data_IF_832752853782
#
_entry.id   IF_832752853782
#
_cell.length_a   1.000
_cell.length_b   1.000
_cell.length_c   1.000
_cell.angle_alpha   90.00
_cell.angle_beta   90.00
_cell.angle_gamma   90.00
#
_symmetry.space_group_name_H-M   'P 1'
#
loop_
_entity.id
_entity.type
_entity.pdbx_description
1 polymer ?
#
# COMPACT_ATOMS: atom_id res chain seq x y z
N UNK A 1 25.81 25.68 12.96
CA UNK A 1 25.41 25.46 12.68
C UNK A 1 25.47 25.25 11.82
N UNK A 2 25.21 25.33 11.89
CA UNK A 2 24.79 25.22 10.91
C UNK A 2 24.15 24.83 10.41
N UNK A 3 24.06 24.70 10.57
CA UNK A 3 23.25 24.80 9.69
C UNK A 3 23.08 24.24 9.16
N UNK A 4 23.19 24.22 9.20
CA UNK A 4 22.18 23.97 8.46
C UNK A 4 21.71 24.08 7.59
N UNK A 5 21.42 23.96 7.63
CA UNK A 5 21.45 23.27 7.17
C UNK A 5 20.80 23.37 6.15
N UNK A 6 20.61 23.34 6.84
CA UNK A 6 19.88 22.97 6.19
C UNK A 6 19.19 22.74 5.99
N UNK A 7 19.31 22.63 6.14
CA UNK A 7 18.63 22.74 5.98
C UNK A 7 17.81 22.27 4.80
N UNK A 8 18.16 22.15 4.50
CA UNK A 8 17.63 21.44 3.69
C UNK A 8 16.70 21.05 3.19
N UNK A 9 17.42 20.94 3.19
CA UNK A 9 16.54 20.84 2.20
C UNK A 9 15.58 20.33 1.84
N UNK A 10 15.36 20.08 2.66
CA UNK A 10 14.26 19.69 1.92
C UNK A 10 13.81 20.18 0.60
N UNK A 11 14.00 20.36 0.52
CA UNK A 11 13.57 21.21 -0.77
C UNK A 11 13.43 20.02 -1.83
N UNK A 12 14.02 19.25 -1.99
CA UNK A 12 14.39 18.60 -3.02
C UNK A 12 13.29 17.96 -4.04
N UNK A 13 12.27 17.39 -2.90
CA UNK A 13 10.77 16.78 -2.90
C UNK A 13 9.55 18.03 -2.71
N UNK A 14 9.97 19.35 -2.36
CA UNK A 14 8.96 19.96 -2.27
C UNK A 14 8.78 20.56 -3.93
N UNK A 15 7.15 20.85 -3.79
CA UNK A 15 6.54 20.82 -5.76
C UNK A 15 6.50 19.68 -6.67
N UNK A 16 7.40 18.39 -5.97
CA UNK A 16 7.26 17.56 -7.03
C UNK A 16 5.93 16.62 -7.37
N UNK A 17 5.13 16.74 -8.01
CA UNK A 17 4.12 16.01 -8.02
C UNK A 17 4.36 14.72 -8.34
N UNK A 18 5.27 14.02 -8.86
CA UNK A 18 5.43 13.02 -8.88
C UNK A 18 6.19 11.60 -7.61
N UNK A 19 6.48 12.62 -6.72
CA UNK A 19 7.00 12.35 -5.26
C UNK A 19 5.82 11.01 -5.04
N UNK A 20 6.62 10.02 -4.05
CA UNK A 20 5.91 9.42 -3.48
C UNK A 20 5.79 9.43 -2.22
N UNK A 21 5.08 8.81 -1.46
CA UNK A 21 4.13 9.42 0.01
C UNK A 21 4.66 8.32 0.55
N UNK A 22 4.98 8.71 1.62
CA UNK A 22 4.85 7.40 2.89
C UNK A 22 4.00 7.95 3.80
N UNK A 23 3.35 6.96 4.09
CA UNK A 23 1.94 6.71 5.42
C UNK A 23 2.49 5.86 6.51
N UNK A 24 2.13 6.36 7.72
CA UNK A 24 2.47 5.74 8.76
C UNK A 24 1.53 5.18 9.41
N UNK A 25 1.19 3.43 9.55
CA UNK A 25 0.49 2.98 9.26
C UNK A 25 0.28 2.37 10.76
N UNK A 26 0.93 2.82 11.70
CA UNK A 26 0.80 2.93 13.08
C UNK A 26 2.00 1.63 13.30
N UNK A 27 1.64 1.45 15.04
CA UNK A 27 2.71 0.11 15.51
C UNK A 27 2.93 -1.48 14.35
N UNK A 28 3.71 -2.05 14.24
CA UNK A 28 3.40 -3.28 13.46
C UNK A 28 3.08 -4.15 14.39
N UNK A 29 3.22 -4.22 15.73
CA UNK A 29 2.11 -4.80 16.73
C UNK A 29 0.74 -4.89 16.70
N UNK A 30 0.10 -3.66 15.79
CA UNK A 30 -1.25 -3.72 15.76
C UNK A 30 -1.77 -4.60 14.72
N UNK A 31 -0.65 -5.12 13.86
CA UNK A 31 -1.03 -6.38 12.77
C UNK A 31 0.09 -7.46 12.88
N UNK A 32 -0.59 -8.14 14.34
CA UNK A 32 0.00 -8.98 14.78
C UNK A 32 -0.56 -10.35 13.97
N UNK A 33 -1.92 -10.52 14.25
CA UNK A 33 -3.27 -11.43 13.63
C UNK A 33 -2.94 -11.62 12.21
N UNK A 34 -3.30 -12.76 12.06
CA UNK A 34 -3.39 -12.85 10.36
C UNK A 34 -5.00 -12.43 10.14
N UNK A 35 -4.93 -12.15 8.96
CA UNK A 35 -5.66 -11.48 8.58
C UNK A 35 -5.70 -10.33 7.22
N UNK A 36 -6.83 -9.48 6.39
CA UNK A 36 -6.57 -8.72 6.28
C UNK A 36 -7.05 -6.99 6.22
N UNK A 37 -6.41 -6.30 6.43
CA UNK A 37 -6.34 -5.06 7.43
C UNK A 37 -7.08 -4.13 6.14
N UNK A 38 -8.29 -3.88 6.15
CA UNK A 38 -8.65 -3.06 5.14
C UNK A 38 -8.78 -1.31 5.25
N UNK A 39 -8.01 -1.02 6.14
CA UNK A 39 -8.59 0.54 7.13
C UNK A 39 -7.84 1.51 6.35
N UNK A 40 -6.94 0.89 5.40
CA UNK A 40 -6.15 1.99 5.01
C UNK A 40 -6.75 2.24 3.08
N UNK A 41 -7.61 1.57 2.82
CA UNK A 41 -8.11 1.35 1.64
C UNK A 41 -8.16 2.76 0.97
N UNK A 42 -8.62 3.78 1.51
CA UNK A 42 -8.81 5.35 0.83
C UNK A 42 -7.32 5.86 0.58
N UNK A 43 -6.20 5.36 1.27
CA UNK A 43 -5.03 5.37 1.65
C UNK A 43 -4.32 5.00 0.14
N UNK A 44 -4.69 3.70 0.04
CA UNK A 44 -4.40 3.50 -1.30
C UNK A 44 -3.64 1.85 -1.35
N UNK A 45 -3.93 1.76 -0.25
CA UNK A 45 -3.44 0.66 0.13
C UNK A 45 -4.23 -0.86 1.06
N UNK A 46 -3.75 -1.89 1.15
CA UNK A 46 -4.44 -3.06 2.29
C UNK A 46 -3.70 -3.47 2.93
N UNK A 47 -3.23 -3.94 3.80
CA UNK A 47 -2.14 -4.65 4.74
C UNK A 47 -2.88 -6.19 4.86
N UNK A 48 -1.86 -6.93 4.96
CA UNK A 48 -2.29 -8.33 5.22
C UNK A 48 -1.30 -8.96 5.86
N UNK A 49 -1.30 -9.73 6.96
CA UNK A 49 -0.50 -11.03 7.94
C UNK A 49 -0.60 -12.01 7.40
N UNK A 50 0.57 -12.61 6.99
CA UNK A 50 0.60 -14.24 6.39
C UNK A 50 1.23 -14.64 7.08
N UNK A 51 1.20 -15.23 8.34
CA UNK A 51 2.46 -16.04 9.03
C UNK A 51 3.30 -14.95 9.68
N UNK A 52 4.52 -14.98 9.04
CA UNK A 52 5.65 -13.88 9.47
C UNK A 52 5.83 -12.78 8.82
N UNK A 53 4.95 -12.74 7.37
CA UNK A 53 5.17 -12.00 6.64
C UNK A 53 3.94 -10.88 6.82
N UNK A 54 4.15 -9.36 6.92
CA UNK A 54 3.26 -8.34 6.75
C UNK A 54 3.32 -7.68 5.31
N UNK A 55 2.35 -7.61 4.54
CA UNK A 55 2.63 -7.39 3.67
C UNK A 55 1.34 -5.89 2.81
N UNK A 56 1.86 -4.84 1.81
CA UNK A 56 1.18 -4.16 1.63
C UNK A 56 1.07 -4.15 0.51
N UNK A 57 -0.49 -4.29 -0.17
CA UNK A 57 -1.14 -4.36 -1.74
C UNK A 57 -1.60 -2.99 -1.68
N UNK A 58 -1.14 -2.60 -3.18
CA UNK A 58 -1.61 -1.29 -3.67
C UNK A 58 -3.47 -1.99 -4.22
N UNK A 59 -4.16 -0.65 -3.36
CA UNK A 59 -5.36 -0.62 -3.63
C UNK A 59 -6.15 -0.26 -4.02
N UNK A 60 -5.46 -0.41 -5.94
CA UNK A 60 -5.74 -0.10 -7.03
C UNK A 60 -5.85 -1.00 -8.33
N UNK A 61 -6.72 -1.26 -9.24
CA UNK A 61 -6.76 -2.46 -9.41
C UNK A 61 -5.71 -2.16 -11.13
N UNK A 62 -5.29 -3.22 -11.29
CA UNK A 62 -4.30 -2.62 -11.95
C UNK A 62 -4.69 -2.30 -13.86
N UNK A 63 -6.01 -2.69 -13.94
CA UNK A 63 -6.73 -2.69 -15.32
C UNK A 63 -6.52 -0.96 -15.25
N UNK A 64 -7.44 -0.26 -14.08
CA UNK A 64 -8.23 0.94 -14.28
C UNK A 64 -7.73 1.55 -12.84
N UNK A 65 -7.41 2.72 -12.46
CA UNK A 65 -6.99 3.01 -11.12
C UNK A 65 -8.30 2.87 -10.12
N UNK A 66 -9.41 2.43 -10.58
CA UNK A 66 -10.57 2.06 -9.93
C UNK A 66 -9.77 1.86 -8.38
N UNK A 67 -10.40 1.88 -7.10
CA UNK A 67 -10.58 0.88 -5.78
C UNK A 67 -11.07 -0.34 -5.46
N UNK A 68 -9.94 -0.99 -5.20
CA UNK A 68 -10.68 -2.57 -5.04
C UNK A 68 -11.07 -2.56 -3.54
N UNK A 69 -12.22 -3.71 -4.20
CA UNK A 69 -13.01 -4.07 -2.83
C UNK A 69 -12.37 -5.33 -1.87
N UNK A 70 -12.29 -5.31 -1.27
CA UNK A 70 -11.48 -6.39 -0.17
C UNK A 70 -13.07 -7.76 0.19
N UNK A 71 -12.76 -8.63 -0.35
CA UNK A 71 -13.84 -9.84 -0.50
C UNK A 71 -13.55 -10.62 1.13
N UNK A 72 -14.88 -11.34 1.65
CA UNK A 72 -14.57 -11.99 2.92
C UNK A 72 -13.59 -13.17 2.59
N UNK A 73 -13.19 -13.31 1.65
CA UNK A 73 -11.95 -14.52 1.69
C UNK A 73 -10.40 -13.88 1.18
N UNK A 74 -10.39 -12.44 1.15
CA UNK A 74 -9.45 -12.27 1.48
C UNK A 74 -8.77 -12.00 -0.03
N UNK A 75 -9.77 -12.33 -0.95
CA UNK A 75 -9.36 -11.87 -2.41
C UNK A 75 -10.20 -10.54 -2.84
N UNK A 76 -9.46 -9.90 -4.00
CA UNK A 76 -9.85 -8.46 -4.21
C UNK A 76 -10.83 -8.62 -5.81
N UNK A 77 -11.82 -7.35 -5.54
CA UNK A 77 -12.57 -7.22 -6.63
C UNK A 77 -12.44 -6.00 -6.80
N UNK A 78 -12.57 -5.26 -8.44
CA UNK A 78 -12.70 -4.34 -8.70
C UNK A 78 -14.17 -4.39 -9.55
N UNK A 79 -14.65 -3.21 -8.46
CA UNK A 79 -15.98 -3.01 -9.07
C UNK A 79 -16.24 -2.23 -10.65
N UNK A 80 -14.88 -1.92 -10.87
CA UNK A 80 -15.55 -1.17 -12.31
C UNK A 80 -15.55 -2.02 -13.32
N UNK A 81 -14.79 -2.89 -13.40
CA UNK A 81 -14.61 -3.75 -14.62
C UNK A 81 -14.52 -5.11 -14.49
N UNK A 82 -14.83 -5.41 -13.37
CA UNK A 82 -15.04 -6.89 -12.94
C UNK A 82 -13.98 -8.11 -12.85
N UNK A 83 -12.53 -7.11 -12.35
CA UNK A 83 -11.15 -7.64 -12.58
C UNK A 83 -11.26 -8.81 -11.39
N UNK A 84 -10.52 -9.95 -10.75
CA UNK A 84 -10.42 -9.97 -9.79
C UNK A 84 -9.06 -10.47 -9.33
N UNK A 85 -8.83 -10.72 -7.58
CA UNK A 85 -7.29 -10.87 -7.69
C UNK A 85 -7.61 -11.72 -6.21
N UNK A 86 -6.66 -12.72 -6.24
CA UNK A 86 -6.34 -13.94 -5.49
C UNK A 86 -6.28 -13.03 -4.11
N UNK A 87 -6.16 -13.72 -2.56
CA UNK A 87 -5.27 -13.26 -1.90
C UNK A 87 -3.81 -13.11 -1.44
N UNK A 88 -3.33 -13.78 -2.64
CA UNK A 88 -1.76 -13.12 -2.64
C UNK A 88 -1.83 -12.07 -4.04
N UNK A 89 -2.73 -11.23 -4.49
CA UNK A 89 -2.51 -10.60 -5.23
C UNK A 89 -2.30 -11.05 -6.46
N UNK A 90 -2.70 -12.11 -6.76
CA UNK A 90 -2.31 -12.58 -8.45
C UNK A 90 -3.86 -12.33 -9.05
N UNK A 91 -3.77 -12.09 -10.12
CA UNK A 91 -5.02 -12.05 -10.91
C UNK A 91 -5.21 -13.32 -11.21
N UNK A 92 -6.97 -13.33 -11.35
CA UNK A 92 -7.29 -14.23 -11.80
C UNK A 92 -8.81 -14.29 -12.33
N UNK A 93 -9.22 -12.85 -12.58
CA UNK A 93 -9.83 -12.90 -13.94
C UNK A 93 -9.62 -11.12 -13.95
N UNK A 94 -9.88 -11.05 -15.49
CA UNK A 94 -9.47 -9.89 -16.28
C UNK A 94 -11.12 -9.08 -16.17
N UNK A 95 -10.81 -7.82 -16.82
CA UNK A 95 -9.67 -7.82 -18.03
C UNK A 95 -8.02 -6.51 -17.30
N UNK A 96 -8.46 -6.88 -15.79
CA UNK A 96 -6.75 -6.45 -15.21
C UNK A 96 -5.83 -7.90 -15.92
N UNK A 97 -4.27 -7.50 -16.11
CA UNK A 97 -3.40 -8.79 -16.56
C UNK A 97 -2.42 -8.16 -15.58
N UNK A 98 -1.93 -7.80 -14.75
CA UNK A 98 -0.94 -7.56 -13.61
C UNK A 98 -1.54 -8.11 -12.76
N UNK A 99 -0.52 -8.62 -12.20
CA UNK A 99 -1.18 -9.13 -10.24
C UNK A 99 -1.35 -7.73 -9.52
N UNK A 100 -1.57 -7.71 -8.54
CA UNK A 100 -1.66 -6.41 -7.72
C UNK A 100 0.08 -6.26 -6.90
N UNK A 101 0.54 -4.96 -7.50
CA UNK A 101 1.51 -4.75 -6.79
C UNK A 101 2.06 -4.54 -4.83
N UNK A 102 3.08 -5.27 -4.80
CA UNK A 102 3.31 -5.06 -2.96
C UNK A 102 4.19 -4.13 -2.66
N UNK A 103 3.56 -3.25 -2.17
CA UNK A 103 4.39 -1.91 -1.68
C UNK A 103 5.06 -1.90 -1.05
N UNK A 104 6.66 -1.00 -1.72
CA UNK A 104 7.19 -1.28 -0.18
C UNK A 104 6.52 -0.32 1.12
N UNK A 105 7.66 -1.42 2.46
CA UNK A 105 7.18 -1.38 3.82
C UNK A 105 8.47 -1.22 4.32
N UNK A 106 8.81 -0.45 5.03
CA UNK A 106 9.80 -0.33 6.45
C UNK A 106 9.34 -0.23 7.52
N UNK A 107 9.99 -0.38 9.01
CA UNK A 107 10.03 -0.33 10.15
C UNK A 107 10.72 0.55 10.96
N UNK A 108 10.26 1.79 11.04
CA UNK A 108 10.89 2.95 12.06
C UNK A 108 11.26 2.75 13.23
N UNK A 109 11.94 3.72 14.03
CA UNK A 109 12.38 3.34 15.46
C UNK A 109 12.08 3.22 15.96
N UNK A 110 10.52 3.65 15.94
CA UNK A 110 8.88 3.86 16.51
C UNK A 110 8.63 2.67 16.78
N UNK A 111 8.99 1.66 15.63
CA UNK A 111 7.89 0.34 15.59
C UNK A 111 7.46 0.17 14.60
N UNK A 112 7.07 1.61 13.99
CA UNK A 112 6.26 1.66 13.18
C UNK A 112 6.10 1.61 11.94
N UNK A 113 4.65 0.76 11.09
CA UNK A 113 5.57 0.38 10.10
C UNK A 113 4.72 1.43 8.81
N UNK A 114 5.80 1.78 7.76
CA UNK A 114 5.95 2.87 6.67
C UNK A 114 5.75 2.78 5.65
N UNK A 115 4.50 3.08 5.15
CA UNK A 115 4.07 2.20 3.45
C UNK A 115 4.26 3.06 2.57
N UNK A 116 5.43 2.90 1.47
CA UNK A 116 5.46 3.53 0.90
C UNK A 116 4.53 3.89 -0.17
N UNK A 117 3.72 4.63 -0.41
CA UNK A 117 2.45 4.66 -2.14
C UNK A 117 3.19 5.47 -3.24
N UNK A 118 3.04 4.54 -4.50
CA UNK A 118 3.77 5.63 -5.63
C UNK A 118 2.99 6.12 -6.02
N UNK A 119 3.43 7.48 -6.63
CA UNK A 119 2.17 8.57 -7.25
C UNK A 119 1.80 8.24 -8.71
N UNK A 120 0.95 8.34 -9.14
CA UNK A 120 0.38 7.51 -10.35
C UNK A 120 0.88 7.67 -11.56
#
# INVERSE_FOLDING_TARGET
MLTLAGVAAPTAVEGNPAADRLVDAGPVSSYAVEGLYSGFRDQGFFLVRKGPQLLAFSASCTHRKCKLTAKPDRSFYCKCHGSMFDPGGKVTEGPAKRDLPILPTMVNDRGHLLVKIPVA
#
